data_IF_642579464786
#
_entry.id   IF_642579464786
#
_cell.length_a   1.000
_cell.length_b   1.000
_cell.length_c   1.000
_cell.angle_alpha   90.00
_cell.angle_beta   90.00
_cell.angle_gamma   90.00
#
_symmetry.space_group_name_H-M   'P 1'
#
loop_
_entity.id
_entity.type
_entity.pdbx_description
1 polymer ?
#
# COMPACT_ATOMS: atom_id res chain seq x y z
N UNK A 1 0.93 -15.02 -8.18
CA UNK A 1 -0.22 -13.55 -8.07
C UNK A 1 -0.84 -13.15 -7.08
N UNK A 2 -0.72 -11.85 -5.65
CA UNK A 2 -1.90 -12.19 -4.83
C UNK A 2 -2.65 -10.96 -5.11
N UNK A 3 -3.80 -10.63 -4.90
CA UNK A 3 -4.62 -9.61 -4.85
C UNK A 3 -5.13 -9.61 -3.50
N UNK A 4 -5.79 -8.02 -3.37
CA UNK A 4 -6.50 -7.17 -2.47
C UNK A 4 -8.51 -7.49 -2.93
N UNK A 5 -9.13 -7.85 -2.15
CA UNK A 5 -10.62 -7.42 -2.48
C UNK A 5 -11.30 -7.02 -1.31
N UNK A 6 -12.02 -5.84 -1.95
CA UNK A 6 -12.38 -5.08 -1.11
C UNK A 6 -12.93 -3.94 -1.88
N UNK A 7 -13.69 -3.01 -1.47
CA UNK A 7 -14.48 -1.56 -2.29
C UNK A 7 -13.35 0.01 -2.12
N UNK A 8 -12.91 0.03 -3.37
CA UNK A 8 -12.31 1.69 -3.37
C UNK A 8 -13.62 2.48 -2.65
N UNK A 9 -13.30 3.70 -1.95
CA UNK A 9 -14.19 4.64 -1.99
C UNK A 9 -15.23 5.36 -3.08
N UNK A 10 -14.50 5.58 -4.19
CA UNK A 10 -14.63 5.99 -5.35
C UNK A 10 -16.12 5.10 -5.93
N UNK A 11 -15.92 3.60 -5.50
CA UNK A 11 -16.95 2.36 -5.94
C UNK A 11 -17.83 2.46 -4.68
N UNK A 12 -17.83 3.35 -3.50
CA UNK A 12 -18.71 2.85 -2.38
C UNK A 12 -20.17 2.41 -2.80
N UNK A 13 -20.69 3.57 -3.36
CA UNK A 13 -21.80 3.53 -4.05
C UNK A 13 -22.83 2.08 -4.59
N UNK A 14 -21.06 1.18 -4.81
CA UNK A 14 -21.42 -0.26 -5.57
C UNK A 14 -21.87 -1.41 -4.10
N UNK A 15 -22.31 -0.99 -3.11
CA UNK A 15 -22.24 -1.72 -1.90
C UNK A 15 -23.90 -1.68 -2.02
N UNK A 16 -25.04 -0.31 -2.38
CA UNK A 16 -26.00 0.01 -2.64
C UNK A 16 -26.86 -0.63 -3.94
N UNK A 17 -25.69 -0.36 -4.76
CA UNK A 17 -26.48 -0.89 -6.04
C UNK A 17 -26.26 -2.87 -6.18
N UNK A 18 -25.76 -2.84 -5.38
CA UNK A 18 -25.44 -4.74 -4.88
C UNK A 18 -26.72 -5.70 -5.37
N UNK A 19 -27.01 -6.52 -6.27
CA UNK A 19 -28.78 -7.39 -5.59
C UNK A 19 -28.52 -7.90 -4.66
N UNK A 20 -29.39 -8.17 -3.65
CA UNK A 20 -29.52 -8.25 -1.99
C UNK A 20 -29.00 -7.15 -1.30
N UNK A 21 -28.53 -5.99 -2.16
CA UNK A 21 -27.95 -4.92 -0.55
C UNK A 21 -26.71 -4.99 -0.38
N UNK A 22 -26.09 -4.05 0.80
CA UNK A 22 -24.87 -3.87 1.17
C UNK A 22 -24.52 -5.66 1.54
N UNK A 23 -24.99 -5.84 2.21
CA UNK A 23 -25.11 -7.28 2.99
C UNK A 23 -24.67 -8.04 2.08
N UNK A 24 -25.22 -8.45 1.25
CA UNK A 24 -25.27 -9.55 0.20
C UNK A 24 -23.87 -9.21 -0.65
N UNK A 25 -23.53 -7.85 -0.77
CA UNK A 25 -21.95 -7.61 -0.93
C UNK A 25 -20.62 -7.81 -0.42
N UNK A 26 -21.20 -7.99 1.20
CA UNK A 26 -20.22 -8.65 1.74
C UNK A 26 -19.75 -9.86 2.09
N UNK A 27 -20.89 -10.36 1.75
CA UNK A 27 -21.03 -11.96 1.73
C UNK A 27 -20.36 -12.77 0.74
N UNK A 28 -20.69 -11.95 -0.97
CA UNK A 28 -20.26 -12.09 -2.02
C UNK A 28 -18.85 -12.28 -2.01
N UNK A 29 -18.09 -11.00 -1.06
CA UNK A 29 -16.75 -10.73 -1.19
C UNK A 29 -16.15 -11.85 -0.45
N UNK A 30 -16.61 -12.23 0.80
CA UNK A 30 -16.38 -13.13 1.92
C UNK A 30 -16.18 -14.49 0.90
N UNK A 31 -17.19 -14.81 0.39
CA UNK A 31 -17.44 -15.94 -0.18
C UNK A 31 -16.29 -16.70 -1.33
N UNK A 32 -15.83 -15.35 -1.90
CA UNK A 32 -14.08 -15.16 -2.45
C UNK A 32 -13.47 -15.40 -1.81
N UNK A 33 -13.10 -14.64 -0.88
CA UNK A 33 -12.26 -14.35 0.28
C UNK A 33 -11.74 -15.79 0.65
N UNK A 34 -12.61 -16.90 0.99
CA UNK A 34 -12.40 -17.74 1.80
C UNK A 34 -12.53 -19.28 0.90
N UNK A 35 -12.55 -18.95 -0.32
CA UNK A 35 -12.95 -20.15 -1.38
C UNK A 35 -11.23 -20.58 -1.55
N UNK A 36 -11.28 -22.07 -0.91
CA UNK A 36 -9.79 -22.46 -1.40
C UNK A 36 -8.78 -22.38 -2.50
N UNK A 37 -9.80 -22.34 -3.45
CA UNK A 37 -9.00 -21.81 -4.78
C UNK A 37 -8.55 -21.15 -5.53
N UNK A 38 -8.88 -19.85 -4.31
CA UNK A 38 -8.00 -18.37 -4.27
C UNK A 38 -7.08 -18.59 -3.17
N UNK A 39 -6.46 -19.11 -3.49
CA UNK A 39 -4.85 -19.32 -2.62
C UNK A 39 -4.44 -17.69 -2.22
N UNK A 40 -4.78 -16.46 -2.16
CA UNK A 40 -3.67 -15.12 -1.87
C UNK A 40 -4.60 -13.70 -2.39
N UNK A 41 -4.76 -13.00 -1.12
CA UNK A 41 -5.85 -12.57 -0.75
C UNK A 41 -5.93 -11.74 0.78
N UNK A 42 -6.20 -10.61 0.13
CA UNK A 42 -5.72 -9.03 1.22
C UNK A 42 -6.88 -8.84 1.37
N UNK A 43 -7.69 -7.91 2.26
CA UNK A 43 -9.00 -6.83 2.52
C UNK A 43 -7.96 -5.28 2.53
N UNK A 44 -9.02 -4.71 1.31
CA UNK A 44 -8.44 -3.65 0.57
C UNK A 44 -9.01 -2.80 0.96
N UNK A 45 -9.34 -1.18 1.57
CA UNK A 45 -10.12 -0.25 1.47
C UNK A 45 -9.58 1.26 1.23
N UNK A 46 -10.33 2.04 1.28
CA UNK A 46 -9.32 3.19 1.10
C UNK A 46 -11.10 4.48 1.27
N UNK A 47 -10.46 5.15 1.61
CA UNK A 47 -11.36 7.02 2.04
C UNK A 47 -10.62 8.38 0.99
N UNK A 48 -11.17 8.46 -0.08
CA UNK A 48 -10.73 9.94 -0.73
C UNK A 48 -11.81 9.77 -1.67
N UNK A 49 -11.65 11.32 -2.75
CA UNK A 49 -12.22 11.52 -3.66
C UNK A 49 -13.93 11.88 -3.63
N UNK A 50 -14.67 12.45 -2.87
CA UNK A 50 -15.75 12.71 -2.78
C UNK A 50 -16.33 13.24 -4.01
N UNK A 51 -16.00 13.52 -5.31
CA UNK A 51 -16.31 13.96 -6.43
C UNK A 51 -17.49 12.62 -7.46
N UNK A 52 -16.41 11.26 -6.21
CA UNK A 52 -17.17 10.11 -6.90
C UNK A 52 -18.20 9.70 -6.20
N UNK A 53 -18.41 9.84 -4.87
CA UNK A 53 -19.01 9.17 -4.21
C UNK A 53 -19.04 9.99 -2.92
N UNK A 54 -20.32 10.90 -2.14
CA UNK A 54 -20.49 10.84 -1.20
C UNK A 54 -19.95 10.58 -0.17
N UNK A 55 -19.34 11.54 0.67
CA UNK A 55 -18.63 11.17 2.04
C UNK A 55 -19.36 10.16 2.81
N UNK A 56 -20.83 10.34 2.96
CA UNK A 56 -21.55 9.83 3.42
C UNK A 56 -21.93 8.57 3.65
N UNK A 57 -21.67 7.78 1.93
CA UNK A 57 -21.87 6.92 1.53
C UNK A 57 -20.38 6.08 2.24
N UNK A 58 -19.21 6.53 1.20
CA UNK A 58 -17.96 6.37 2.07
C UNK A 58 -17.93 5.83 2.99
N UNK A 59 -18.48 6.77 4.17
CA UNK A 59 -18.19 6.29 5.68
C UNK A 59 -18.75 5.16 6.08
N UNK A 60 -20.20 5.40 5.45
CA UNK A 60 -20.80 3.98 5.87
C UNK A 60 -21.12 2.60 5.62
N UNK A 61 -20.23 2.64 4.10
CA UNK A 61 -19.79 1.18 3.41
C UNK A 61 -17.93 0.75 4.19
N UNK A 62 -17.16 2.07 4.74
CA UNK A 62 -15.80 1.75 5.14
C UNK A 62 -16.01 0.71 6.59
N UNK A 63 -16.96 0.93 7.40
CA UNK A 63 -17.30 0.08 7.94
C UNK A 63 -17.56 -1.38 8.35
N UNK A 64 -18.15 -2.02 7.03
CA UNK A 64 -18.63 -2.92 6.42
C UNK A 64 -16.86 -3.44 5.92
N UNK A 65 -16.05 -3.65 6.24
CA UNK A 65 -14.64 -4.19 5.72
C UNK A 65 -14.11 -4.41 6.81
N UNK A 66 -14.35 -3.73 8.15
CA UNK A 66 -13.92 -4.68 9.06
C UNK A 66 -14.55 -5.79 9.65
N UNK A 67 -15.82 -5.82 9.13
CA UNK A 67 -16.85 -7.31 9.49
C UNK A 67 -16.02 -8.44 8.65
N UNK A 68 -15.71 -7.94 7.56
CA UNK A 68 -14.81 -8.63 6.39
C UNK A 68 -13.33 -9.01 7.30
N UNK A 69 -12.69 -8.25 7.45
CA UNK A 69 -11.24 -8.36 8.37
C UNK A 69 -12.14 -9.52 9.26
N UNK A 70 -13.17 -9.36 10.26
CA UNK A 70 -13.05 -10.07 11.22
C UNK A 70 -13.43 -11.53 10.98
N UNK A 71 -14.30 -11.59 9.70
CA UNK A 71 -14.30 -12.69 9.92
C UNK A 71 -13.72 -13.86 8.90
N UNK A 72 -12.77 -12.87 8.36
CA UNK A 72 -11.56 -13.80 7.67
C UNK A 72 -9.99 -13.67 8.12
N UNK A 73 -10.37 -12.85 9.35
CA UNK A 73 -8.65 -13.07 10.17
C UNK A 73 -7.47 -12.26 8.78
N UNK A 74 -7.77 -12.09 7.88
CA UNK A 74 -7.22 -11.17 6.79
C UNK A 74 -6.46 -9.40 7.35
N UNK A 75 -5.39 -9.08 6.93
CA UNK A 75 -5.05 -7.78 7.29
C UNK A 75 -5.79 -7.32 6.18
N UNK A 76 -5.61 -5.53 6.72
CA UNK A 76 -6.49 -4.55 6.04
C UNK A 76 -5.28 -3.89 5.44
N UNK A 77 -5.41 -3.24 4.21
CA UNK A 77 -4.94 -2.86 2.84
C UNK A 77 -5.56 -1.19 3.15
N UNK A 78 -5.00 -0.47 3.46
CA UNK A 78 -5.96 0.56 3.91
C UNK A 78 -5.32 2.03 2.86
N UNK A 79 -6.28 2.86 1.98
CA UNK A 79 -5.61 3.68 1.69
C UNK A 79 -6.48 5.08 2.22
N UNK A 80 -5.83 5.98 2.02
CA UNK A 80 -6.28 7.49 3.37
C UNK A 80 -5.29 8.39 2.65
N UNK A 81 -5.99 9.70 2.07
CA UNK A 81 -6.02 11.05 1.50
C UNK A 81 -6.49 12.14 2.09
N UNK A 82 -6.43 12.79 2.70
CA UNK A 82 -7.38 14.55 2.92
C UNK A 82 -8.34 13.95 3.75
N UNK A 83 -8.14 12.97 5.20
CA UNK A 83 -9.50 12.48 5.26
C UNK A 83 -9.94 13.41 6.75
N UNK A 84 -9.13 14.24 7.24
CA UNK A 84 -9.20 15.09 8.35
C UNK A 84 -9.34 14.67 9.40
N UNK A 85 -8.93 13.19 9.77
CA UNK A 85 -8.62 12.58 10.84
C UNK A 85 -9.87 11.29 11.33
N UNK A 86 -11.01 11.82 10.25
CA UNK A 86 -12.08 10.77 10.10
C UNK A 86 -11.55 9.28 9.73
N UNK A 87 -10.56 8.87 9.05
CA UNK A 87 -9.62 7.61 9.36
C UNK A 87 -9.12 7.12 10.61
N UNK A 88 -8.24 8.02 10.96
CA UNK A 88 -7.60 7.82 12.35
C UNK A 88 -8.87 7.73 13.12
N UNK A 89 -9.90 7.99 13.35
CA UNK A 89 -10.95 7.87 14.30
C UNK A 89 -11.83 6.45 13.95
N UNK A 90 -12.30 6.58 12.66
CA UNK A 90 -12.86 5.08 12.47
C UNK A 90 -11.87 3.32 12.68
N UNK A 91 -10.44 3.68 12.94
CA UNK A 91 -9.49 2.58 12.49
C UNK A 91 -9.42 2.36 14.31
N UNK A 92 -9.27 3.67 15.26
CA UNK A 92 -9.18 3.55 16.93
C UNK A 92 -10.89 3.06 17.32
N UNK A 93 -11.93 2.97 16.89
CA UNK A 93 -13.01 2.54 16.99
C UNK A 93 -12.72 1.10 16.50
N UNK A 94 -12.64 0.88 15.45
CA UNK A 94 -12.34 -0.91 14.93
C UNK A 94 -10.70 -1.53 14.85
N UNK A 95 -10.26 -0.92 15.79
CA UNK A 95 -8.72 -1.52 15.96
C UNK A 95 -9.14 -2.99 16.63
N UNK A 96 -9.83 -3.23 17.46
CA UNK A 96 -10.19 -4.83 18.12
C UNK A 96 -10.21 -5.73 16.58
N UNK A 97 -10.94 -5.36 15.54
CA UNK A 97 -11.79 -5.84 14.66
C UNK A 97 -11.19 -6.98 13.58
N UNK A 98 -9.35 -6.44 13.56
CA UNK A 98 -8.62 -6.64 12.82
C UNK A 98 -7.13 -6.96 13.23
N UNK A 99 -6.29 -8.22 12.60
CA UNK A 99 -4.84 -8.22 13.40
C UNK A 99 -4.00 -6.92 13.20
N UNK A 100 -3.86 -7.14 11.79
CA UNK A 100 -3.12 -6.71 11.07
C UNK A 100 -3.24 -5.33 10.11
N UNK A 101 -2.30 -4.19 9.96
CA UNK A 101 -3.25 -2.85 9.26
C UNK A 101 -2.12 -2.16 8.43
N UNK A 102 -2.31 -1.91 7.14
CA UNK A 102 -1.19 -1.22 5.87
C UNK A 102 -2.18 0.13 5.55
N UNK A 103 -1.39 1.44 6.15
CA UNK A 103 -1.59 2.28 5.18
C UNK A 103 -0.67 2.63 3.78
N UNK A 104 -1.41 2.05 2.74
CA UNK A 104 -0.80 2.65 1.65
C UNK A 104 -0.69 3.57 0.53
N UNK A 105 0.30 3.85 0.21
CA UNK A 105 0.96 4.79 -0.99
C UNK A 105 0.81 6.03 0.30
N UNK A 106 1.21 5.93 1.79
CA UNK A 106 1.42 7.26 2.59
C UNK A 106 1.89 8.35 2.06
N UNK A 107 1.02 9.79 2.07
CA UNK A 107 1.21 10.88 1.18
C UNK A 107 0.85 12.21 2.55
N UNK A 108 0.80 11.34 3.91
CA UNK A 108 0.17 12.45 4.96
C UNK A 108 1.33 12.92 5.70
N UNK A 109 1.09 13.54 6.39
CA UNK A 109 1.37 14.41 7.48
C UNK A 109 2.48 13.60 8.39
N UNK A 110 3.46 14.36 9.29
CA UNK A 110 3.94 13.67 10.46
C UNK A 110 3.33 13.44 11.60
N UNK A 111 2.42 13.84 11.52
CA UNK A 111 1.25 13.94 12.93
C UNK A 111 0.39 12.69 12.77
N UNK A 112 0.04 12.47 10.88
CA UNK A 112 -0.91 11.33 10.68
C UNK A 112 -0.05 9.95 10.67
N UNK A 113 1.69 10.35 10.59
CA UNK A 113 2.37 9.27 10.41
C UNK A 113 2.44 8.98 11.94
N UNK A 114 2.28 9.44 12.80
CA UNK A 114 2.72 9.39 14.35
C UNK A 114 1.40 9.00 14.95
N UNK A 115 0.41 9.05 14.33
CA UNK A 115 -0.95 8.98 14.62
C UNK A 115 -1.16 7.07 14.75
N UNK A 116 -0.94 6.69 13.11
CA UNK A 116 -0.72 6.04 12.65
C UNK A 116 0.11 4.51 13.01
N UNK A 117 1.31 4.54 13.44
CA UNK A 117 2.24 4.28 14.33
C UNK A 117 2.06 4.30 15.67
N UNK A 118 1.21 4.74 16.10
CA UNK A 118 0.28 4.30 17.44
C UNK A 118 -0.70 3.65 17.82
N UNK A 119 -1.41 3.27 16.49
CA UNK A 119 -2.31 2.68 16.07
C UNK A 119 -1.96 1.10 15.94
N UNK A 120 -0.49 1.08 15.64
CA UNK A 120 0.25 -0.13 15.40
C UNK A 120 -0.13 -0.69 13.94
N UNK A 121 -0.54 0.56 12.91
CA UNK A 121 -0.22 0.02 11.36
C UNK A 121 1.40 0.19 11.03
N UNK A 122 1.22 -0.69 9.71
CA UNK A 122 2.35 -0.23 8.85
C UNK A 122 2.01 0.66 7.75
N UNK A 123 3.29 1.11 7.47
CA UNK A 123 3.33 2.31 6.26
C UNK A 123 4.03 1.70 5.66
N UNK A 124 3.29 1.96 4.08
CA UNK A 124 4.09 1.26 3.16
C UNK A 124 4.29 2.73 2.36
N UNK A 125 5.40 2.78 1.49
CA UNK A 125 5.95 4.13 0.90
C UNK A 125 6.27 3.39 -0.54
N UNK A 126 6.06 4.59 -1.43
CA UNK A 126 6.54 4.89 -2.69
C UNK A 126 6.86 5.93 -3.39
N UNK A 127 6.87 6.17 -4.86
CA UNK A 127 7.40 7.91 -5.44
C UNK A 127 6.51 8.50 -5.29
N UNK A 128 5.25 8.11 -4.96
CA UNK A 128 4.13 9.48 -4.17
C UNK A 128 4.46 9.81 -2.91
N UNK A 129 5.00 9.14 -2.19
CA UNK A 129 5.53 9.05 -1.46
C UNK A 129 6.67 9.93 -0.51
N UNK A 130 7.29 10.24 -1.85
CA UNK A 130 8.62 10.50 -1.67
C UNK A 130 9.04 11.88 -2.47
N UNK A 131 7.49 12.47 -2.91
CA UNK A 131 7.44 13.82 -4.14
C UNK A 131 8.38 15.14 -3.67
N UNK A 132 7.47 15.21 -2.03
CA UNK A 132 8.05 16.82 -1.73
C UNK A 132 9.06 16.19 -0.10
N UNK A 133 9.63 17.69 -0.01
CA UNK A 133 10.93 17.72 1.33
C UNK A 133 9.85 17.41 2.44
N UNK A 134 8.51 17.51 2.77
CA UNK A 134 7.87 17.33 4.14
C UNK A 134 7.54 15.48 3.81
N UNK A 135 7.08 14.87 2.37
CA UNK A 135 7.24 13.93 2.10
C UNK A 135 8.67 12.87 2.58
N UNK A 136 9.89 13.49 2.00
CA UNK A 136 10.77 12.82 2.77
C UNK A 136 11.30 13.09 4.62
N UNK A 137 10.74 13.82 5.41
CA UNK A 137 10.72 13.90 6.40
C UNK A 137 9.93 12.79 7.15
N UNK A 138 8.30 12.84 6.24
CA UNK A 138 7.69 11.91 7.24
C UNK A 138 8.34 10.73 7.05
N UNK A 139 8.66 10.23 5.65
CA UNK A 139 8.86 8.85 4.78
C UNK A 139 10.22 8.59 6.49
N UNK A 140 11.39 9.37 6.50
CA UNK A 140 12.64 9.18 7.11
C UNK A 140 12.22 9.34 8.89
N UNK A 141 10.79 8.93 9.17
CA UNK A 141 10.13 8.65 10.42
C UNK A 141 9.49 7.71 10.81
N UNK A 142 9.37 7.38 9.61
CA UNK A 142 8.59 5.12 10.33
C UNK A 142 9.49 4.41 10.60
N UNK A 143 9.17 4.06 11.61
CA UNK A 143 9.89 2.74 12.23
C UNK A 143 9.81 1.57 11.10
N UNK A 144 11.62 0.91 11.56
CA UNK A 144 11.81 0.22 10.58
C UNK A 144 11.00 -0.98 10.26
N UNK A 145 11.04 -1.27 11.68
CA UNK A 145 9.80 -2.52 11.76
C UNK A 145 8.30 -2.39 11.20
N UNK A 146 7.76 -1.17 10.78
CA UNK A 146 6.84 -0.95 10.51
C UNK A 146 6.34 -0.49 8.92
N UNK A 147 7.61 -0.31 8.00
CA UNK A 147 7.93 0.35 7.34
C UNK A 147 7.70 -1.30 5.62
N UNK A 148 6.84 -0.42 4.62
CA UNK A 148 6.84 -1.71 3.62
C UNK A 148 6.97 -0.58 2.48
N UNK A 149 7.34 -1.05 1.22
CA UNK A 149 7.68 -0.48 -0.27
C UNK A 149 6.83 -0.91 -0.95
N UNK A 150 6.30 -0.04 -1.98
CA UNK A 150 5.66 -0.66 -2.91
C UNK A 150 5.77 0.14 -4.24
N UNK A 151 5.40 0.13 -5.43
CA UNK A 151 5.28 0.77 -6.47
C UNK A 151 3.91 1.80 -7.00
N UNK A 152 2.99 1.41 -6.60
CA UNK A 152 1.58 1.98 -7.15
C UNK A 152 1.59 1.69 -8.52
N UNK A 153 2.22 0.93 -9.69
CA UNK A 153 2.51 0.86 -10.95
C UNK A 153 0.98 1.03 -11.48
N UNK A 154 1.00 1.36 -12.52
CA UNK A 154 1.46 2.27 -13.39
C UNK A 154 1.93 3.60 -12.78
N UNK A 155 1.53 4.49 -11.59
CA UNK A 155 1.54 5.26 -11.32
C UNK A 155 2.84 5.84 -10.32
N UNK A 156 3.06 6.97 -9.80
CA UNK A 156 4.07 7.26 -8.40
C UNK A 156 5.72 6.99 -9.06
N UNK A 157 5.78 6.98 -10.52
CA UNK A 157 7.11 7.11 -11.01
C UNK A 157 7.80 8.19 -10.12
N UNK A 158 9.30 7.64 -9.57
CA UNK A 158 9.88 9.26 -8.98
C UNK A 158 10.51 10.12 -10.72
N UNK A 159 10.61 11.25 -10.48
CA UNK A 159 10.87 11.92 -11.56
C UNK A 159 12.03 12.73 -11.05
N UNK A 160 12.60 13.12 -12.24
CA UNK A 160 13.44 14.78 -11.83
C UNK A 160 13.15 15.53 -11.24
N UNK A 161 11.68 15.87 -11.19
CA UNK A 161 11.37 17.13 -10.48
C UNK A 161 10.84 16.65 -9.01
N UNK A 162 10.75 15.37 -8.50
CA UNK A 162 10.62 15.49 -6.93
C UNK A 162 11.60 15.43 -5.88
N UNK A 163 11.77 15.86 -4.75
CA UNK A 163 12.45 15.86 -4.34
C UNK A 163 13.56 14.73 -3.93
N UNK A 164 12.71 13.62 -3.93
CA UNK A 164 13.56 12.23 -4.05
C UNK A 164 14.71 11.90 -5.33
N UNK A 165 14.66 12.95 -6.19
CA UNK A 165 15.66 12.05 -7.33
C UNK A 165 16.85 12.35 -7.06
N UNK A 166 17.50 13.40 -6.06
CA UNK A 166 19.07 12.99 -5.64
C UNK A 166 18.95 12.59 -5.01
N UNK A 167 18.52 11.54 -4.24
CA UNK A 167 18.45 10.55 -3.57
C UNK A 167 18.91 9.05 -4.48
N UNK A 168 18.50 9.17 -5.32
CA UNK A 168 18.74 8.11 -6.19
C UNK A 168 20.09 7.47 -6.59
N UNK A 169 21.23 7.49 -6.06
CA UNK A 169 22.96 7.05 -6.27
C UNK A 169 22.81 5.94 -6.57
N UNK A 170 22.58 5.46 -8.06
CA UNK A 170 22.60 3.83 -8.25
C UNK A 170 24.17 3.48 -9.31
N UNK A 171 24.40 2.01 -8.74
CA UNK A 171 25.32 1.67 -9.53
C UNK A 171 25.17 1.50 -10.71
N UNK A 172 25.93 1.13 -11.93
CA UNK A 172 25.24 0.34 -13.21
C UNK A 172 24.84 -0.64 -12.98
N UNK A 173 24.53 -1.67 -12.22
CA UNK A 173 23.85 -3.11 -12.03
C UNK A 173 22.22 -2.14 -11.55
N UNK A 174 22.20 -1.83 -10.75
CA UNK A 174 21.23 -1.24 -10.05
C UNK A 174 20.12 -0.47 -11.20
N UNK A 175 20.95 0.62 -11.96
CA UNK A 175 20.12 1.09 -13.05
C UNK A 175 19.45 -0.26 -14.40
N UNK A 176 20.18 -1.13 -14.63
CA UNK A 176 20.26 -2.10 -15.44
C UNK A 176 18.44 -2.74 -14.90
N UNK A 177 18.88 -3.09 -13.70
CA UNK A 177 17.72 -3.80 -13.11
C UNK A 177 16.54 -2.61 -12.45
N UNK A 178 16.58 -1.60 -11.98
CA UNK A 178 16.10 -0.82 -11.50
C UNK A 178 15.44 0.28 -12.36
N UNK A 179 16.24 1.04 -13.46
CA UNK A 179 15.49 1.76 -14.34
C UNK A 179 15.82 1.10 -15.76
N UNK A 180 15.28 0.59 -16.33
CA UNK A 180 15.37 -0.04 -17.65
C UNK A 180 15.14 1.12 -18.86
N UNK A 181 15.65 0.81 -19.79
CA UNK A 181 15.53 1.38 -20.83
C UNK A 181 13.83 2.11 -21.16
N UNK A 182 13.61 3.42 -21.26
CA UNK A 182 11.51 3.52 -21.52
C UNK A 182 11.92 3.96 -22.20
N UNK A 183 10.89 3.67 -23.49
CA UNK A 183 10.74 4.05 -25.19
C UNK A 183 9.31 4.53 -24.90
N UNK A 184 9.20 5.29 -26.00
CA UNK A 184 7.35 6.05 -26.53
C UNK A 184 6.76 4.48 -26.53
N UNK A 185 5.27 4.72 -26.49
CA UNK A 185 4.01 3.45 -26.47
C UNK A 185 4.60 2.99 -27.98
N UNK A 186 4.34 3.80 -28.38
CA UNK A 186 4.37 3.27 -30.19
C UNK A 186 5.54 2.54 -30.84
N UNK A 187 6.69 2.40 -30.03
CA UNK A 187 8.29 2.07 -29.83
C UNK A 187 8.14 0.97 -29.33
N UNK A 188 7.21 0.46 -28.20
CA UNK A 188 7.35 -0.44 -27.29
C UNK A 188 7.70 -1.92 -28.07
N UNK A 189 9.04 -2.34 -27.65
CA UNK A 189 9.61 -3.58 -27.92
C UNK A 189 10.20 -4.92 -26.31
N UNK A 190 9.64 -5.73 -26.11
CA UNK A 190 10.10 -6.64 -24.97
C UNK A 190 11.42 -6.67 -24.42
N UNK A 191 11.48 -6.10 -23.39
CA UNK A 191 12.87 -5.95 -22.16
C UNK A 191 12.81 -4.41 -22.03
N UNK A 192 12.19 -3.16 -23.11
CA UNK A 192 12.50 -1.57 -22.38
C UNK A 192 10.79 -1.81 -21.45
N UNK A 193 11.16 -0.76 -20.85
CA UNK A 193 9.56 -0.02 -20.25
C UNK A 193 9.21 1.02 -21.04
N UNK A 194 7.83 1.31 -20.97
CA UNK A 194 7.13 2.72 -21.48
C UNK A 194 7.24 3.59 -20.58
N UNK A 195 7.53 4.62 -21.65
CA UNK A 195 7.91 6.19 -20.64
C UNK A 195 6.73 6.71 -20.36
N UNK A 196 6.65 7.13 -19.14
CA UNK A 196 5.18 7.53 -18.13
C UNK A 196 4.85 6.67 -17.74
N UNK A 197 5.26 4.97 -17.51
CA UNK A 197 4.16 4.17 -17.31
C UNK A 197 5.42 3.29 -15.95
N UNK A 198 5.02 3.21 -14.92
CA UNK A 198 5.81 3.12 -13.37
C UNK A 198 5.34 1.24 -13.86
N UNK A 199 6.93 0.50 -13.14
CA UNK A 199 6.83 -1.10 -13.15
C UNK A 199 7.41 -1.31 -11.87
N UNK A 200 6.69 -2.69 -11.47
CA UNK A 200 7.44 -3.47 -10.36
C UNK A 200 8.80 -3.56 -10.17
N UNK A 201 9.67 -3.60 -11.13
CA UNK A 201 10.94 -3.55 -11.01
C UNK A 201 11.68 -2.09 -10.93
N UNK A 202 11.08 -0.99 -10.54
CA UNK A 202 11.32 0.22 -10.13
C UNK A 202 11.09 0.45 -8.79
N UNK A 203 11.01 -0.60 -7.96
CA UNK A 203 10.47 -0.60 -6.27
C UNK A 203 11.98 -0.51 -6.06
N UNK A 204 12.96 -0.73 -6.63
CA UNK A 204 14.33 -0.73 -6.43
C UNK A 204 14.91 0.88 -6.12
N UNK A 205 14.39 1.91 -6.97
CA UNK A 205 14.47 3.05 -7.05
C UNK A 205 13.60 3.58 -5.16
N UNK A 206 12.71 3.12 -5.10
CA UNK A 206 11.84 3.55 -3.65
C UNK A 206 13.03 3.26 -2.46
N UNK A 207 13.42 1.66 -2.60
CA UNK A 207 14.43 1.22 -1.97
C UNK A 207 15.70 1.76 -1.40
N UNK A 208 16.52 2.66 -2.35
CA UNK A 208 17.43 3.27 -2.38
C UNK A 208 17.16 4.77 -1.97
N UNK A 209 16.22 5.64 -2.30
CA UNK A 209 15.55 6.80 -1.96
C UNK A 209 15.51 6.40 -0.06
N UNK A 210 14.88 5.73 0.14
CA UNK A 210 14.54 5.60 1.59
C UNK A 210 15.74 5.13 2.51
N UNK A 211 16.75 3.81 1.57
CA UNK A 211 18.12 3.77 2.45
C UNK A 211 19.23 4.98 2.47
N UNK A 212 19.16 5.85 1.77
CA UNK A 212 20.23 7.52 1.66
C UNK A 212 19.44 8.03 3.22
N UNK A 213 18.04 8.27 3.08
CA UNK A 213 17.33 8.77 4.02
C UNK A 213 17.05 8.00 5.70
N UNK A 214 17.69 6.84 6.12
CA UNK A 214 17.87 5.95 6.64
C UNK A 214 19.66 5.77 7.31
N UNK A 215 20.24 5.84 6.43
CA UNK A 215 21.93 5.98 6.35
C UNK A 215 21.80 4.46 6.30
N UNK A 216 21.12 3.30 6.02
CA UNK A 216 21.16 2.25 6.11
C UNK A 216 21.73 1.61 4.61
N UNK A 217 22.21 0.34 4.49
CA UNK A 217 22.17 -0.44 3.53
C UNK A 217 21.57 -1.31 2.74
N UNK A 218 21.29 -1.09 1.47
CA UNK A 218 19.89 -1.13 0.94
C UNK A 218 19.66 -2.54 1.02
N UNK A 219 20.60 -3.32 1.03
CA UNK A 219 20.32 -4.45 1.07
C UNK A 219 19.77 -5.18 2.42
N UNK A 220 20.47 -4.43 3.73
CA UNK A 220 19.59 -4.51 5.07
C UNK A 220 18.23 -4.43 5.48
N UNK A 221 18.12 -2.81 4.44
CA UNK A 221 16.69 -2.70 4.57
C UNK A 221 15.60 -3.02 4.07
N UNK A 222 16.42 -3.75 2.41
CA UNK A 222 15.15 -4.53 1.67
C UNK A 222 14.90 -5.67 2.67
N UNK A 223 15.72 -6.22 3.43
CA UNK A 223 15.42 -7.26 4.03
C UNK A 223 14.48 -7.41 5.22
N UNK A 224 14.63 -6.00 6.00
CA UNK A 224 13.62 -5.81 7.11
C UNK A 224 12.33 -5.41 6.54
N UNK A 225 12.09 -4.61 4.97
CA UNK A 225 10.69 -4.50 4.33
C UNK A 225 10.44 -5.60 4.12
N UNK A 226 11.10 -6.82 3.35
CA UNK A 226 10.65 -8.22 3.03
C UNK A 226 10.24 -9.28 4.03
N UNK A 227 11.04 -9.15 5.35
CA UNK A 227 10.40 -9.86 6.96
C UNK A 227 9.15 -9.19 7.16
N UNK A 228 8.94 -7.27 7.09
CA UNK A 228 7.91 -6.86 7.68
C UNK A 228 6.63 -7.46 6.54
N UNK A 229 6.76 -7.48 5.11
CA UNK A 229 5.92 -8.12 4.21
C UNK A 229 5.74 -9.49 4.72
N UNK A 230 6.04 -9.75 5.09
CA UNK A 230 5.92 -11.96 5.24
C UNK A 230 5.31 -11.77 6.83
N UNK A 231 5.76 -10.96 7.61
CA UNK A 231 5.03 -10.85 8.63
C UNK A 231 3.36 -10.37 8.48
N UNK A 232 2.78 -9.63 7.87
CA UNK A 232 1.81 -9.00 7.80
C UNK A 232 1.09 -10.02 6.91
N UNK A 233 1.41 -9.77 5.39
CA UNK A 233 0.95 -11.06 4.53
C UNK A 233 1.09 -12.60 4.40
N UNK A 234 2.34 -13.13 4.61
CA UNK A 234 2.30 -14.14 4.90
C UNK A 234 3.03 -15.21 5.87
N UNK A 235 2.18 -14.73 7.23
CA UNK A 235 2.70 -15.27 8.51
C UNK A 235 3.27 -16.46 8.51
N UNK A 236 2.47 -17.41 7.66
CA UNK A 236 2.30 -18.71 7.21
C UNK A 236 3.98 -19.48 6.67
N UNK A 237 4.37 -18.66 5.68
CA UNK A 237 5.85 -18.68 4.58
C UNK A 237 6.85 -18.26 5.93
N UNK A 238 6.76 -17.36 7.19
CA UNK A 238 7.37 -17.03 7.79
C UNK A 238 7.79 -18.26 8.59
N UNK A 239 6.73 -18.86 9.03
CA UNK A 239 7.06 -19.82 10.20
C UNK A 239 7.42 -20.98 9.69
N UNK A 240 7.10 -21.10 8.32
CA UNK A 240 8.16 -22.87 7.93
C UNK A 240 9.35 -22.14 7.80
N UNK A 241 10.07 -21.17 7.78
CA UNK A 241 11.41 -20.95 7.63
C UNK A 241 11.98 -20.69 8.81
N UNK A 242 11.56 -20.87 9.88
CA UNK A 242 12.07 -21.00 11.18
C UNK A 242 12.40 -22.12 11.66
N UNK A 243 11.30 -22.90 10.90
CA UNK A 243 11.40 -24.29 11.23
C UNK A 243 12.43 -25.04 10.47
N UNK A 244 13.22 -24.82 10.02
CA UNK A 244 14.21 -25.18 8.72
C UNK A 244 16.09 -24.95 9.24
#
# INVERSE_FOLDING_TARGET
>A
MYVTIGCHPRNAAEFDKFRGGPDAYVMAQKAFLVDPANKKKIVAIDYDRLFFCPKETQLRHFHRHFELAEMTGLPMFFHDRNTGGDFARIITENRGRFKDGIVHSFTGTQDELKTYIDLGLYISLNGCSLKTEENLKAAAKVPLERLLLETDGPWCEIRPTHASFKHLKMTQEQQDMYKPRAVNKERFVFGNMVRGRNESCTIGQVLLVLSDLYGMDSDELAEICYQNSLRVFFPQELAESEEK
#
